data_IF_980513528621
#
_entry.id   IF_980513528621
#
_cell.length_a   1.000
_cell.length_b   1.000
_cell.length_c   1.000
_cell.angle_alpha   90.00
_cell.angle_beta   90.00
_cell.angle_gamma   90.00
#
_symmetry.space_group_name_H-M   'P 1'
#
loop_
_entity.id
_entity.type
_entity.pdbx_description
1 polymer ?
#
# COMPACT_ATOMS: atom_id res chain seq x y z
N UNK A 1 -4.51 -15.91 40.25
CA UNK A 1 -4.49 -15.21 38.57
C UNK A 1 -5.68 -15.84 37.67
N UNK A 2 -6.00 -14.97 36.97
CA UNK A 2 -7.28 -15.32 36.48
C UNK A 2 -7.25 -15.40 35.26
N UNK A 3 -7.31 -16.61 33.86
CA UNK A 3 -7.26 -16.67 32.55
C UNK A 3 -8.20 -15.73 32.00
N UNK A 4 -7.99 -14.67 31.13
CA UNK A 4 -8.90 -14.19 30.49
C UNK A 4 -9.58 -14.73 29.53
N UNK A 5 -11.31 -14.35 29.95
CA UNK A 5 -11.82 -14.96 29.12
C UNK A 5 -12.00 -14.80 27.32
N UNK A 6 -11.70 -13.69 26.76
CA UNK A 6 -10.82 -13.71 25.57
C UNK A 6 -9.97 -14.61 25.11
N UNK A 7 -9.02 -14.91 26.25
CA UNK A 7 -7.96 -16.19 25.90
C UNK A 7 -8.84 -17.58 26.14
N UNK A 8 -9.46 -17.81 27.17
CA UNK A 8 -10.38 -18.92 27.15
C UNK A 8 -10.81 -19.54 25.50
N UNK A 9 -11.52 -18.33 24.78
CA UNK A 9 -12.19 -18.73 23.82
C UNK A 9 -11.42 -18.98 22.77
N UNK A 10 -10.38 -18.36 22.44
CA UNK A 10 -9.05 -18.37 21.54
C UNK A 10 -8.13 -19.98 21.69
N UNK A 11 -8.58 -20.09 22.75
CA UNK A 11 -7.82 -21.52 23.05
C UNK A 11 -8.78 -22.66 22.89
N UNK A 12 -9.96 -22.37 22.96
CA UNK A 12 -11.20 -23.50 22.56
C UNK A 12 -10.96 -23.33 21.01
N UNK A 13 -11.31 -22.05 20.38
CA UNK A 13 -11.06 -21.97 18.78
C UNK A 13 -9.45 -23.01 18.26
N UNK A 14 -8.52 -22.45 18.98
CA UNK A 14 -7.25 -22.98 18.46
C UNK A 14 -7.57 -24.57 18.54
N UNK A 15 -8.30 -25.15 19.75
CA UNK A 15 -8.29 -26.69 19.53
C UNK A 15 -9.69 -27.30 19.07
N UNK A 16 -10.53 -26.51 18.52
CA UNK A 16 -11.43 -27.13 17.86
C UNK A 16 -12.25 -27.41 18.75
N UNK A 17 -12.90 -27.03 20.16
CA UNK A 17 -13.35 -27.19 20.87
C UNK A 17 -13.38 -28.87 21.33
N UNK A 18 -12.67 -29.35 21.14
CA UNK A 18 -12.19 -31.09 21.47
C UNK A 18 -10.95 -30.94 22.37
N UNK A 19 -11.00 -31.59 23.63
CA UNK A 19 -9.81 -32.33 24.38
C UNK A 19 -8.63 -32.45 23.87
N UNK A 20 -7.74 -32.08 23.89
CA UNK A 20 -6.22 -32.55 23.07
C UNK A 20 -6.02 -33.34 23.73
N UNK A 21 -5.99 -34.23 24.69
CA UNK A 21 -5.42 -35.66 24.67
C UNK A 21 -6.06 -36.78 24.33
N UNK A 22 -7.71 -36.86 24.69
CA UNK A 22 -8.72 -37.87 24.27
C UNK A 22 -9.58 -37.53 22.61
N UNK A 23 -9.29 -36.56 22.05
CA UNK A 23 -10.00 -35.75 21.21
C UNK A 23 -11.64 -35.97 21.55
N UNK A 24 -12.25 -35.83 22.87
CA UNK A 24 -13.35 -35.63 22.91
C UNK A 24 -14.03 -34.81 22.90
N UNK A 25 -15.51 -34.72 22.71
CA UNK A 25 -16.24 -33.13 22.55
C UNK A 25 -17.65 -33.01 23.86
N UNK A 26 -17.82 -31.92 24.04
CA UNK A 26 -19.03 -31.70 24.26
C UNK A 26 -20.47 -32.31 23.66
N UNK A 27 -21.53 -32.76 24.17
CA UNK A 27 -21.81 -32.64 25.64
C UNK A 27 -21.48 -33.58 26.69
N UNK A 28 -20.76 -34.91 26.15
CA UNK A 28 -20.49 -35.84 26.45
C UNK A 28 -19.31 -35.58 27.86
N UNK A 29 -18.25 -33.88 27.67
CA UNK A 29 -17.58 -34.42 28.49
C UNK A 29 -17.57 -32.52 28.73
N UNK A 30 -16.96 -32.06 30.14
CA UNK A 30 -16.96 -31.09 30.17
C UNK A 30 -15.57 -30.29 29.99
N UNK A 31 -15.49 -29.38 29.07
CA UNK A 31 -14.04 -29.08 28.84
C UNK A 31 -13.70 -27.50 29.72
N UNK A 32 -12.11 -28.21 30.01
CA UNK A 32 -11.80 -26.57 30.85
C UNK A 32 -10.56 -26.22 30.14
N UNK A 33 -10.30 -24.95 30.13
CA UNK A 33 -8.35 -24.59 29.77
C UNK A 33 -7.26 -24.82 30.85
N UNK A 34 -6.77 -25.40 30.86
CA UNK A 34 -5.32 -25.95 31.57
C UNK A 34 -4.18 -25.52 31.15
N UNK A 35 -3.37 -25.25 32.01
CA UNK A 35 -1.56 -24.66 31.63
C UNK A 35 -1.26 -26.07 31.27
N UNK A 36 -0.20 -26.42 30.15
CA UNK A 36 0.69 -27.14 29.62
C UNK A 36 1.76 -27.38 30.94
N UNK A 37 2.77 -26.27 30.95
CA UNK A 37 3.53 -26.38 32.19
C UNK A 37 3.02 -25.21 33.44
N UNK A 38 3.11 -26.52 34.99
CA UNK A 38 2.24 -25.36 35.65
C UNK A 38 2.85 -24.40 35.63
N UNK A 39 1.55 -23.71 36.88
CA UNK A 39 2.24 -21.90 37.26
C UNK A 39 3.20 -22.12 38.74
N UNK A 40 3.28 -23.29 39.14
CA UNK A 40 4.52 -23.70 40.10
C UNK A 40 6.06 -23.90 39.78
N UNK A 41 5.64 -23.94 38.03
CA UNK A 41 6.91 -24.04 37.28
C UNK A 41 7.23 -22.87 36.35
N UNK A 42 6.48 -22.10 36.63
CA UNK A 42 6.84 -20.41 35.92
C UNK A 42 5.63 -20.88 34.60
N UNK A 43 4.88 -21.68 34.05
CA UNK A 43 4.32 -21.81 33.19
C UNK A 43 3.36 -20.45 33.21
N UNK A 44 3.95 -19.94 31.67
CA UNK A 44 3.20 -18.52 31.63
C UNK A 44 1.60 -18.61 31.08
N UNK A 45 0.82 -17.46 31.40
CA UNK A 45 -0.78 -17.25 30.76
C UNK A 45 -0.83 -16.97 29.79
N UNK A 46 -0.22 -17.79 28.85
CA UNK A 46 -0.42 -17.29 27.18
C UNK A 46 -0.63 -18.69 26.27
N UNK A 47 -1.20 -18.20 25.19
CA UNK A 47 -1.78 -19.12 24.20
C UNK A 47 -1.26 -20.60 24.09
N UNK A 48 0.23 -20.19 23.65
CA UNK A 48 0.93 -21.56 23.78
C UNK A 48 1.27 -22.61 25.08
N UNK A 49 1.11 -21.97 25.95
CA UNK A 49 0.74 -22.60 27.20
C UNK A 49 -0.02 -22.98 27.77
N UNK A 50 -1.29 -22.40 27.30
CA UNK A 50 -2.73 -23.28 27.67
C UNK A 50 -3.20 -23.93 26.31
N UNK A 51 -3.61 -25.03 26.68
CA UNK A 51 -4.72 -26.18 26.31
C UNK A 51 -6.10 -26.51 26.67
N UNK A 52 -6.98 -26.90 26.11
CA UNK A 52 -7.96 -27.17 25.92
C UNK A 52 -8.29 -29.36 26.48
N UNK A 53 -8.35 -29.20 27.67
CA UNK A 53 -8.29 -30.82 28.37
C UNK A 53 -10.31 -31.36 28.98
N UNK A 54 -10.62 -32.50 28.81
CA UNK A 54 -11.42 -32.76 29.76
C UNK A 54 -11.23 -32.74 30.65
N UNK A 55 -12.06 -32.67 32.43
CA UNK A 55 -11.62 -33.33 33.49
C UNK A 55 -11.26 -34.33 33.51
N UNK A 56 -11.57 -35.77 33.33
CA UNK A 56 -10.42 -36.54 33.54
C UNK A 56 -9.53 -36.71 32.73
N UNK A 57 -9.03 -36.68 31.71
CA UNK A 57 -8.00 -35.83 31.12
C UNK A 57 -6.72 -34.64 31.70
N UNK A 58 -7.64 -34.17 32.47
CA UNK A 58 -6.85 -33.24 33.32
C UNK A 58 -6.61 -33.72 34.34
N UNK A 59 -7.06 -34.80 35.35
CA UNK A 59 -7.04 -35.19 36.01
C UNK A 59 -5.82 -36.01 36.09
N UNK A 60 -5.73 -37.41 34.76
CA UNK A 60 -5.06 -37.85 35.07
C UNK A 60 -3.82 -37.56 34.37
N UNK A 61 -3.20 -36.21 34.21
CA UNK A 61 -2.28 -35.45 33.82
C UNK A 61 -1.08 -35.64 34.28
N UNK A 62 -0.54 -36.20 35.55
CA UNK A 62 0.45 -36.61 36.83
C UNK A 62 0.85 -37.93 35.96
N UNK A 63 -0.11 -38.68 35.21
CA UNK A 63 0.45 -40.11 34.36
C UNK A 63 0.97 -39.36 32.90
N UNK A 64 2.42 -40.03 32.74
CA UNK A 64 3.20 -39.33 32.01
C UNK A 64 2.55 -39.75 30.66
N UNK A 65 1.66 -40.54 30.41
CA UNK A 65 1.26 -40.82 28.87
C UNK A 65 0.74 -39.73 28.06
N UNK A 66 0.31 -38.78 28.65
CA UNK A 66 -0.73 -37.72 27.81
C UNK A 66 0.28 -36.67 27.19
N UNK A 67 1.94 -36.67 27.34
CA UNK A 67 2.96 -35.55 27.31
C UNK A 67 2.69 -35.64 25.87
N UNK A 68 3.11 -36.67 25.20
CA UNK A 68 3.33 -36.63 23.70
C UNK A 68 2.69 -35.67 22.32
N UNK A 69 0.66 -35.58 23.03
CA UNK A 69 -0.01 -34.78 21.96
C UNK A 69 0.77 -33.49 21.95
N UNK A 70 0.57 -33.32 23.45
CA UNK A 70 1.28 -31.95 23.12
C UNK A 70 2.39 -31.47 22.81
N UNK A 71 3.57 -32.10 23.04
CA UNK A 71 4.84 -32.18 22.30
C UNK A 71 4.72 -31.91 20.66
N UNK A 72 3.73 -32.68 20.16
CA UNK A 72 3.16 -33.00 18.71
C UNK A 72 2.92 -31.27 18.35
N UNK A 73 2.11 -30.97 18.93
CA UNK A 73 1.52 -29.56 19.03
C UNK A 73 2.33 -28.48 18.78
N UNK A 74 3.12 -28.34 19.60
CA UNK A 74 4.17 -27.19 20.39
C UNK A 74 5.19 -27.29 19.11
N UNK A 75 5.95 -28.58 18.85
CA UNK A 75 6.60 -28.68 17.43
C UNK A 75 5.93 -27.91 16.16
N UNK A 76 4.75 -28.32 15.75
CA UNK A 76 3.90 -27.86 14.46
C UNK A 76 3.77 -26.24 14.86
N UNK A 77 3.56 -25.69 15.94
CA UNK A 77 3.59 -24.80 16.21
C UNK A 77 5.20 -23.72 15.91
N UNK A 78 5.73 -24.33 16.40
CA UNK A 78 7.36 -24.34 16.15
C UNK A 78 7.66 -24.01 14.61
N UNK A 79 7.10 -24.77 14.02
CA UNK A 79 7.50 -24.96 13.13
C UNK A 79 7.17 -24.14 11.57
N UNK A 80 5.69 -23.31 12.21
CA UNK A 80 4.93 -22.16 11.55
C UNK A 80 5.12 -21.14 11.70
N UNK A 81 6.07 -20.55 13.33
CA UNK A 81 6.58 -19.57 13.58
C UNK A 81 7.98 -19.49 12.89
N UNK A 82 8.97 -20.48 12.36
CA UNK A 82 10.12 -20.37 11.96
C UNK A 82 9.65 -20.45 10.46
N UNK A 83 8.86 -20.92 9.91
CA UNK A 83 8.40 -20.52 8.62
C UNK A 83 8.07 -18.90 8.29
N UNK A 84 7.16 -18.64 8.89
CA UNK A 84 6.43 -17.34 9.01
C UNK A 84 7.93 -15.79 9.76
N UNK A 85 8.69 -16.73 10.19
CA UNK A 85 9.85 -15.74 10.17
C UNK A 85 11.06 -15.61 9.35
N UNK A 86 11.12 -16.72 8.69
CA UNK A 86 12.04 -17.15 7.26
C UNK A 86 11.20 -15.99 6.13
N UNK A 87 9.77 -16.31 5.89
CA UNK A 87 9.39 -15.53 4.94
C UNK A 87 9.13 -13.79 5.42
N UNK A 88 9.25 -13.27 6.65
CA UNK A 88 9.53 -11.97 7.15
C UNK A 88 11.31 -11.66 6.68
N UNK A 89 11.91 -12.69 6.82
CA UNK A 89 13.37 -12.12 6.67
C UNK A 89 14.05 -11.97 5.03
N UNK A 90 13.11 -12.78 4.40
CA UNK A 90 13.47 -12.99 2.58
C UNK A 90 12.67 -11.35 2.29
N UNK A 91 11.37 -11.65 2.66
CA UNK A 91 11.20 -10.15 2.43
C UNK A 91 11.59 -8.87 2.76
N UNK A 92 12.26 -8.80 3.98
CA UNK A 92 13.17 -8.04 4.23
C UNK A 92 14.46 -7.59 3.27
N UNK A 93 14.79 -8.50 3.11
CA UNK A 93 15.54 -8.69 2.30
C UNK A 93 15.71 -8.01 0.68
N UNK A 94 14.69 -8.14 0.22
CA UNK A 94 13.61 -7.61 -0.60
C UNK A 94 13.62 -5.82 -0.40
N UNK A 95 13.25 -5.53 0.61
CA UNK A 95 12.68 -4.38 0.51
C UNK A 95 13.87 -3.20 0.61
N UNK A 96 15.20 -3.87 1.20
CA UNK A 96 16.42 -3.08 1.16
C UNK A 96 16.76 -3.24 -0.27
N UNK A 97 17.42 -4.29 -0.95
CA UNK A 97 17.76 -4.44 -2.43
C UNK A 97 16.67 -2.92 -2.58
N UNK A 98 15.37 -2.83 -3.15
CA UNK A 98 14.08 -1.70 -3.70
C UNK A 98 14.83 -0.18 -2.96
N UNK A 99 15.08 -0.31 -1.54
CA UNK A 99 15.77 0.97 -0.92
C UNK A 99 17.23 1.63 -1.25
N UNK A 100 17.52 0.37 -1.51
CA UNK A 100 19.47 1.04 -1.86
C UNK A 100 19.36 0.93 -3.43
N UNK A 101 18.34 0.59 -4.28
CA UNK A 101 18.04 1.29 -5.59
C UNK A 101 17.75 2.58 -5.61
N UNK A 102 16.42 2.69 -5.08
CA UNK A 102 15.69 4.18 -5.06
C UNK A 102 16.99 5.03 -4.28
N UNK A 103 18.27 4.58 -3.60
CA UNK A 103 19.40 5.60 -2.73
C UNK A 103 20.07 6.07 -3.68
N UNK A 104 20.23 4.99 -4.91
CA UNK A 104 21.09 5.01 -5.81
C UNK A 104 20.84 6.05 -7.16
N UNK A 105 19.53 6.15 -7.07
CA UNK A 105 18.66 6.76 -8.24
C UNK A 105 18.54 8.26 -7.95
N UNK A 106 18.27 8.59 -6.35
CA UNK A 106 18.36 10.03 -5.75
C UNK A 106 20.05 10.26 -5.25
N UNK A 107 20.79 9.54 -5.58
CA UNK A 107 22.39 10.59 -5.56
C UNK A 107 22.61 10.54 -7.07
N UNK A 108 22.21 9.75 -7.62
CA UNK A 108 22.43 10.16 -9.27
C UNK A 108 22.07 11.84 -9.44
N UNK A 109 20.90 11.76 -9.25
CA UNK A 109 19.98 12.95 -9.51
C UNK A 109 20.77 14.10 -9.05
N UNK A 110 21.05 13.57 -7.78
CA UNK A 110 22.06 15.07 -6.87
C UNK A 110 23.34 15.01 -7.34
N UNK A 111 23.92 14.55 -7.91
CA UNK A 111 25.07 14.19 -8.56
C UNK A 111 25.55 15.44 -9.60
N UNK A 112 24.02 15.31 -10.31
CA UNK A 112 24.09 16.38 -11.50
C UNK A 112 23.67 17.78 -10.44
N UNK A 113 23.02 17.63 -9.48
CA UNK A 113 23.12 19.13 -8.95
C UNK A 113 24.59 19.58 -8.19
N UNK A 114 24.69 18.70 -7.62
CA UNK A 114 25.69 19.07 -7.03
C UNK A 114 27.42 19.65 -7.67
N UNK A 115 27.48 18.75 -9.28
CA UNK A 115 28.50 18.78 -10.38
C UNK A 115 27.89 20.65 -10.53
N UNK A 116 27.03 21.30 -10.77
CA UNK A 116 26.44 22.27 -11.29
C UNK A 116 26.49 23.32 -10.31
N UNK A 117 26.74 22.83 -9.20
CA UNK A 117 26.71 24.34 -7.44
C UNK A 117 27.90 24.39 -6.92
N UNK A 118 28.78 23.35 -7.25
CA UNK A 118 30.29 23.48 -6.26
C UNK A 118 29.93 22.62 -4.93
N UNK A 119 29.11 21.46 -4.86
CA UNK A 119 29.29 20.69 -4.09
C UNK A 119 28.19 20.80 -3.08
N UNK A 120 26.86 21.73 -3.75
CA UNK A 120 25.72 22.10 -2.71
C UNK A 120 24.58 20.48 -2.94
N UNK A 121 24.39 20.14 -2.35
CA UNK A 121 23.28 19.20 -1.95
C UNK A 121 21.76 19.19 -1.71
N UNK A 122 20.87 18.49 -2.32
CA UNK A 122 19.89 18.70 -1.29
C UNK A 122 19.67 18.33 0.08
N UNK A 123 18.74 19.11 0.63
CA UNK A 123 17.98 18.45 2.00
C UNK A 123 17.46 17.26 2.25
N UNK A 124 17.98 16.46 2.94
CA UNK A 124 17.41 14.78 3.34
C UNK A 124 15.91 14.63 3.39
N UNK A 125 15.37 15.67 3.60
CA UNK A 125 13.69 15.69 3.83
C UNK A 125 13.06 16.17 2.22
N UNK A 126 13.72 16.70 1.58
CA UNK A 126 13.47 16.66 -0.02
C UNK A 126 14.01 15.36 -0.89
N UNK A 127 14.91 14.96 -0.47
CA UNK A 127 15.11 14.11 -1.20
C UNK A 127 13.85 12.85 -0.81
N UNK A 128 14.18 12.42 0.59
CA UNK A 128 12.89 11.58 0.96
C UNK A 128 11.60 11.33 0.86
N UNK A 129 11.05 12.88 0.51
CA UNK A 129 9.46 13.18 0.60
C UNK A 129 9.60 13.52 -1.20
N UNK A 130 9.91 14.42 -1.69
CA UNK A 130 10.42 14.58 -2.84
C UNK A 130 10.22 13.97 -4.52
N UNK A 131 11.96 13.69 -4.39
CA UNK A 131 12.34 13.08 -5.14
C UNK A 131 12.02 11.51 -5.08
N UNK A 132 11.76 10.74 -4.09
CA UNK A 132 11.06 9.58 -3.56
C UNK A 132 9.64 9.49 -4.66
N UNK A 133 9.17 10.49 -4.75
CA UNK A 133 7.56 10.55 -4.95
C UNK A 133 7.74 10.88 -6.49
N UNK A 134 8.69 11.26 -7.07
CA UNK A 134 8.80 11.68 -8.44
C UNK A 134 9.18 10.05 -8.57
N UNK A 135 10.37 9.42 -8.22
CA UNK A 135 11.33 8.40 -8.52
C UNK A 135 9.71 6.98 -8.59
N UNK A 136 8.72 7.39 -7.63
CA UNK A 136 7.51 6.30 -8.05
C UNK A 136 6.55 6.74 -9.23
N UNK A 137 6.72 7.39 -9.76
CA UNK A 137 5.60 8.10 -10.93
C UNK A 137 6.58 8.28 -12.61
N UNK A 138 7.87 8.45 -12.34
CA UNK A 138 8.37 8.77 -13.47
C UNK A 138 9.39 7.93 -13.66
N UNK A 139 10.25 7.64 -14.66
CA UNK A 139 11.67 6.59 -15.10
C UNK A 139 12.59 7.36 -14.37
N UNK A 140 14.08 7.52 -14.46
CA UNK A 140 14.90 8.09 -13.94
C UNK A 140 15.41 9.03 -14.96
N UNK A 141 15.76 8.61 -15.78
CA UNK A 141 16.08 9.17 -17.05
C UNK A 141 15.11 10.69 -17.07
N UNK A 142 14.02 10.12 -17.27
CA UNK A 142 12.94 11.61 -17.49
C UNK A 142 13.28 12.76 -15.93
N UNK A 143 13.72 12.23 -15.11
CA UNK A 143 14.23 13.41 -14.18
C UNK A 143 15.70 13.60 -14.21
N UNK A 144 16.33 12.87 -14.70
CA UNK A 144 17.50 13.38 -15.08
C UNK A 144 17.69 14.29 -15.69
N UNK A 145 16.13 14.26 -17.08
CA UNK A 145 16.28 15.10 -17.94
C UNK A 145 15.58 16.41 -17.55
N UNK A 146 14.94 16.79 -16.33
CA UNK A 146 14.63 17.37 -15.77
C UNK A 146 15.63 18.39 -15.25
N UNK A 147 16.17 17.68 -14.23
CA UNK A 147 16.95 18.60 -13.42
C UNK A 147 18.27 19.10 -14.14
N UNK A 148 18.73 18.39 -15.34
CA UNK A 148 19.53 19.16 -16.45
C UNK A 148 19.26 20.01 -17.30
N UNK A 149 17.78 20.10 -17.30
CA UNK A 149 17.20 21.56 -18.24
C UNK A 149 17.18 22.23 -16.84
N UNK A 150 16.69 21.85 -15.96
CA UNK A 150 16.22 23.21 -14.65
C UNK A 150 17.78 23.72 -14.66
N UNK A 151 19.08 23.09 -14.44
CA UNK A 151 20.30 23.58 -14.08
C UNK A 151 20.83 24.36 -15.26
N UNK A 152 21.03 23.79 -16.63
CA UNK A 152 21.43 24.79 -17.98
C UNK A 152 20.56 25.80 -17.98
N UNK A 153 19.44 25.81 -17.66
CA UNK A 153 18.56 27.09 -17.39
C UNK A 153 19.08 28.55 -16.23
N UNK A 154 18.63 27.78 -15.52
CA UNK A 154 19.31 28.38 -14.24
C UNK A 154 20.37 27.25 -13.47
N UNK A 155 21.67 28.70 -13.43
CA UNK A 155 23.18 28.19 -13.12
C UNK A 155 23.53 28.56 -12.22
N UNK A 156 22.80 29.77 -11.59
CA UNK A 156 23.14 30.89 -10.50
C UNK A 156 22.81 30.48 -9.30
N UNK A 157 21.41 30.15 -9.34
CA UNK A 157 20.55 29.99 -7.60
C UNK A 157 20.01 28.85 -8.04
N UNK A 158 20.51 28.23 -6.84
CA UNK A 158 20.36 26.23 -6.44
C UNK A 158 18.62 26.33 -5.92
N UNK A 159 18.19 27.40 -5.37
CA UNK A 159 17.00 27.14 -4.75
C UNK A 159 16.04 27.35 -6.02
N UNK A 160 15.98 28.58 -6.57
CA UNK A 160 15.26 28.74 -8.02
C UNK A 160 15.32 27.85 -9.28
N UNK A 161 16.47 26.91 -9.48
CA UNK A 161 16.79 25.52 -10.03
C UNK A 161 15.70 24.73 -9.33
N UNK A 162 15.86 24.36 -8.21
CA UNK A 162 15.24 23.03 -7.74
C UNK A 162 13.42 23.59 -7.34
N UNK A 163 12.99 24.60 -7.42
CA UNK A 163 11.54 25.24 -8.25
C UNK A 163 11.08 24.67 -8.96
N UNK A 164 12.62 25.31 -10.32
CA UNK A 164 11.90 24.58 -11.90
C UNK A 164 12.15 23.62 -12.08
N UNK A 165 12.66 22.42 -11.48
CA UNK A 165 13.10 20.98 -12.06
C UNK A 165 11.70 20.64 -10.94
N UNK A 166 11.27 20.74 -9.40
CA UNK A 166 10.33 20.36 -9.06
C UNK A 166 9.04 20.62 -10.10
N UNK A 167 8.79 21.71 -11.17
CA UNK A 167 7.82 22.32 -11.52
C UNK A 167 7.65 21.50 -12.77
N UNK A 168 8.78 21.10 -13.44
CA UNK A 168 8.85 20.33 -14.61
C UNK A 168 8.74 18.65 -14.44
N UNK A 169 8.84 17.93 -13.34
CA UNK A 169 8.55 16.90 -12.82
C UNK A 169 6.99 16.78 -12.51
N UNK A 170 6.43 17.59 -11.66
CA UNK A 170 4.92 17.27 -11.84
C UNK A 170 4.25 17.67 -12.90
N UNK A 171 4.69 18.87 -13.76
CA UNK A 171 4.64 19.10 -15.13
C UNK A 171 4.20 17.94 -16.12
N UNK A 172 5.10 16.90 -15.92
CA UNK A 172 5.52 15.27 -16.49
C UNK A 172 4.41 14.53 -15.77
N UNK A 173 4.34 14.10 -14.71
CA UNK A 173 3.62 13.71 -13.16
C UNK A 173 2.09 14.10 -13.72
N UNK A 174 1.62 14.96 -13.92
CA UNK A 174 0.26 15.69 -13.74
C UNK A 174 0.15 15.41 -15.47
N UNK A 175 0.76 15.56 -16.41
CA UNK A 175 0.82 15.23 -17.42
C UNK A 175 0.07 13.61 -17.93
N UNK A 176 0.68 13.26 -16.82
CA UNK A 176 0.95 11.39 -17.07
C UNK A 176 -0.49 10.64 -16.58
N UNK A 177 -1.07 11.43 -15.62
CA UNK A 177 -2.41 11.22 -14.95
C UNK A 177 -3.89 11.65 -15.85
N UNK A 178 -4.60 10.79 -15.92
CA UNK A 178 -5.45 10.89 -16.72
C UNK A 178 -6.89 11.92 -16.52
N UNK A 179 -6.66 11.87 -15.03
CA UNK A 179 -7.45 12.78 -14.29
C UNK A 179 -7.06 14.26 -14.10
N UNK A 180 -5.98 14.50 -14.34
CA UNK A 180 -5.49 15.90 -14.87
C UNK A 180 -5.56 16.45 -16.22
N UNK A 181 -5.02 15.45 -17.09
CA UNK A 181 -5.25 16.09 -18.12
C UNK A 181 -6.82 16.44 -19.01
N UNK A 182 -8.05 15.72 -18.40
CA UNK A 182 -8.79 16.19 -18.82
C UNK A 182 -9.69 16.91 -19.00
N UNK A 183 -9.52 18.07 -17.57
CA UNK A 183 -9.65 19.57 -17.40
C UNK A 183 -8.92 20.13 -18.29
N UNK A 184 -7.51 19.78 -19.21
CA UNK A 184 -7.27 20.51 -19.96
C UNK A 184 -7.79 20.36 -21.74
N UNK A 185 -7.61 19.20 -21.71
CA UNK A 185 -8.20 18.65 -23.27
C UNK A 185 -9.50 19.40 -23.29
N UNK A 186 -10.44 19.18 -22.41
CA UNK A 186 -11.54 19.91 -22.24
C UNK A 186 -12.13 21.46 -22.24
N UNK A 187 -11.13 21.89 -21.76
CA UNK A 187 -10.43 23.32 -21.87
C UNK A 187 -10.15 23.80 -22.98
N UNK A 188 -9.34 23.57 -23.67
CA UNK A 188 -8.74 23.30 -25.01
C UNK A 188 -9.84 23.24 -26.43
N UNK A 189 -10.58 21.95 -26.02
CA UNK A 189 -12.17 21.38 -27.25
C UNK A 189 -13.13 23.05 -26.68
N UNK A 190 -13.14 23.21 -25.46
CA UNK A 190 -14.52 24.18 -25.18
C UNK A 190 -14.10 25.71 -25.60
N UNK A 191 -12.91 25.84 -25.59
CA UNK A 191 -12.11 27.26 -26.24
C UNK A 191 -12.52 27.46 -28.34
N UNK A 192 -12.34 25.91 -28.44
CA UNK A 192 -12.28 25.86 -30.19
C UNK A 192 -13.91 26.16 -30.45
N UNK A 193 -14.58 25.04 -29.44
CA UNK A 193 -15.97 25.01 -30.03
C UNK A 193 -17.16 26.37 -29.61
N UNK A 194 -16.14 26.80 -28.63
CA UNK A 194 -16.73 28.77 -28.35
C UNK A 194 -17.01 29.87 -29.52
N UNK A 195 -15.99 29.50 -30.67
CA UNK A 195 -15.79 30.53 -31.88
C UNK A 195 -16.47 29.82 -33.10
N UNK A 196 -17.43 29.07 -32.76
CA UNK A 196 -18.65 29.13 -33.57
C UNK A 196 -18.86 27.76 -34.28
N UNK A 197 -18.98 26.71 -33.47
CA UNK A 197 -19.36 25.51 -34.24
C UNK A 197 -19.91 25.39 -32.97
N UNK A 198 -21.47 24.40 -32.97
CA UNK A 198 -22.59 24.71 -31.77
C UNK A 198 -21.69 23.57 -30.80
N UNK A 199 -21.34 22.23 -31.46
CA UNK A 199 -21.00 20.88 -31.08
C UNK A 199 -19.44 20.08 -31.02
N UNK A 200 -19.33 19.51 -30.29
CA UNK A 200 -18.10 17.75 -30.37
C UNK A 200 -18.39 17.26 -31.26
N UNK A 201 -17.02 17.01 -32.31
CA UNK A 201 -17.08 16.06 -33.29
C UNK A 201 -16.99 14.66 -32.34
N UNK A 202 -17.51 13.13 -33.43
CA UNK A 202 -16.97 11.90 -32.56
C UNK A 202 -15.51 11.98 -32.65
N UNK A 203 -14.43 12.49 -32.91
CA UNK A 203 -13.09 12.60 -33.68
C UNK A 203 -12.48 13.29 -32.49
N UNK A 204 -12.85 14.24 -31.31
CA UNK A 204 -12.77 14.59 -30.48
C UNK A 204 -12.59 13.84 -29.51
N UNK A 205 -13.49 12.55 -29.21
CA UNK A 205 -13.43 11.91 -28.42
C UNK A 205 -12.61 10.72 -28.26
N UNK A 206 -11.97 10.48 -29.88
CA UNK A 206 -10.63 9.45 -29.68
C UNK A 206 -9.33 9.87 -28.78
N UNK A 207 -9.53 11.27 -28.57
CA UNK A 207 -8.55 11.97 -27.48
C UNK A 207 -9.06 11.49 -26.14
N UNK A 208 -9.82 10.72 -25.15
CA UNK A 208 -10.32 10.66 -24.38
C UNK A 208 -10.72 9.30 -24.27
N UNK A 209 -10.62 8.42 -25.62
CA UNK A 209 -11.53 6.65 -25.68
C UNK A 209 -10.49 5.95 -24.57
N UNK A 210 -9.20 6.15 -23.81
CA UNK A 210 -8.30 5.74 -23.43
C UNK A 210 -8.52 5.82 -21.93
N UNK A 211 -9.13 6.93 -21.64
CA UNK A 211 -9.54 7.19 -20.10
C UNK A 211 -11.04 6.65 -19.26
N UNK A 212 -10.42 6.05 -18.17
CA UNK A 212 -12.12 5.63 -17.72
C UNK A 212 -13.39 6.11 -17.54
N UNK A 213 -14.81 6.20 -17.62
CA UNK A 213 -15.72 7.04 -17.59
C UNK A 213 -16.12 7.42 -16.21
N UNK A 214 -16.06 6.84 -15.34
CA UNK A 214 -16.24 6.82 -14.18
C UNK A 214 -15.15 8.10 -13.45
N UNK A 215 -14.07 7.85 -14.12
CA UNK A 215 -12.94 9.01 -13.54
C UNK A 215 -13.24 10.17 -14.32
N UNK A 216 -13.54 10.00 -15.60
CA UNK A 216 -13.95 11.58 -15.74
C UNK A 216 -15.16 12.21 -15.48
N UNK A 217 -16.07 11.21 -15.13
CA UNK A 217 -17.16 11.91 -14.60
C UNK A 217 -17.17 12.46 -12.87
N UNK A 218 -16.09 11.56 -12.27
CA UNK A 218 -16.10 11.87 -11.01
C UNK A 218 -14.71 13.39 -11.11
N UNK A 219 -13.86 13.31 -12.19
CA UNK A 219 -13.09 14.55 -12.44
C UNK A 219 -13.79 16.12 -12.64
N UNK A 220 -14.36 15.97 -13.63
CA UNK A 220 -15.26 17.09 -14.31
C UNK A 220 -15.98 17.69 -13.47
N UNK A 221 -16.34 16.68 -12.52
CA UNK A 221 -17.96 17.02 -11.46
C UNK A 221 -17.13 17.87 -10.25
N UNK A 222 -15.92 17.70 -10.01
CA UNK A 222 -14.93 18.56 -8.74
C UNK A 222 -14.51 19.56 -9.84
N UNK A 223 -14.40 19.94 -10.98
CA UNK A 223 -13.56 20.83 -12.20
C UNK A 223 -14.59 21.89 -12.36
N UNK A 224 -15.69 21.29 -12.17
CA UNK A 224 -16.90 22.19 -12.68
C UNK A 224 -17.31 22.67 -10.80
N UNK A 225 -16.97 24.06 -10.73
CA UNK A 225 -18.22 24.50 -9.47
C UNK A 225 -18.20 26.06 -9.99
N UNK A 226 -19.73 26.15 -10.72
CA UNK A 226 -20.34 27.33 -11.37
C UNK A 226 -21.62 26.87 -12.54
N UNK A 227 -22.88 27.61 -12.31
CA UNK A 227 -23.92 28.02 -13.33
C UNK A 227 -23.53 28.05 -14.54
N UNK A 228 -22.61 27.46 -15.21
CA UNK A 228 -22.32 28.26 -16.29
C UNK A 228 -21.10 27.16 -17.41
N UNK A 229 -22.41 25.81 -17.63
CA UNK A 229 -21.32 25.07 -18.16
C UNK A 229 -22.68 23.90 -18.76
N UNK A 230 -23.96 23.71 -18.34
CA UNK A 230 -24.86 22.37 -18.68
C UNK A 230 -24.84 21.80 -19.77
N UNK A 231 -24.90 23.07 -20.79
CA UNK A 231 -25.60 22.62 -21.97
C UNK A 231 -24.11 21.66 -23.08
N UNK A 232 -22.89 22.33 -22.82
CA UNK A 232 -21.95 21.98 -23.85
C UNK A 232 -21.38 20.43 -22.97
N UNK A 233 -21.82 20.50 -21.20
CA UNK A 233 -20.61 19.01 -20.81
C UNK A 233 -22.03 18.51 -20.71
N UNK A 234 -23.16 18.11 -20.61
CA UNK A 234 -24.41 17.59 -20.78
C UNK A 234 -24.08 16.92 -22.47
N UNK A 235 -23.87 17.56 -23.71
CA UNK A 235 -24.19 17.09 -24.56
C UNK A 235 -22.40 15.98 -24.62
N UNK A 236 -21.66 16.89 -24.78
CA UNK A 236 -20.40 16.22 -24.32
C UNK A 236 -20.09 14.58 -23.75
N UNK A 237 -20.59 14.56 -22.50
CA UNK A 237 -21.41 13.42 -21.87
C UNK A 237 -22.25 12.86 -22.72
N UNK A 238 -22.84 12.80 -23.08
CA UNK A 238 -23.76 12.28 -24.06
C UNK A 238 -23.10 11.65 -25.63
N UNK A 239 -22.01 12.26 -25.77
CA UNK A 239 -21.08 12.02 -26.95
C UNK A 239 -20.08 10.63 -26.57
N UNK A 240 -19.76 11.01 -25.37
CA UNK A 240 -18.92 9.84 -24.68
C UNK A 240 -19.86 8.79 -24.08
N UNK A 241 -20.97 9.19 -23.82
CA UNK A 241 -21.73 7.22 -23.26
C UNK A 241 -21.89 6.78 -24.44
N UNK A 242 -22.15 7.82 -25.85
CA UNK A 242 -22.72 6.50 -27.43
C UNK A 242 -21.37 5.99 -27.71
N UNK A 243 -20.37 6.58 -27.50
CA UNK A 243 -19.21 5.92 -27.47
C UNK A 243 -18.41 4.85 -27.14
N UNK A 244 -19.10 4.74 -26.21
CA UNK A 244 -18.77 3.51 -25.44
C UNK A 244 -19.94 2.41 -25.49
N UNK A 245 -20.71 2.18 -26.25
CA UNK A 245 -21.62 1.31 -26.36
C UNK A 245 -21.31 0.75 -27.98
#
# INVERSE_FOLDING_TARGET
>A
MTISKKLIVEVFKRDSFRCVYCGRTPPEIVLEVIHVEPVSKRGKEDINNLVTSCSDCNKGKDDSSNNNVISIKINENLKVIKEKKEQIREYRKFIHKVEKRIQKDIDEIEKVFSDTYGNTTFTEKFKRTTIRRFLEHLPLHEILDAINIACSRIYDNPESTTKYFCGICWNKINGIKPEKQIPKIWKELSNYYSRGSGYYRPSDIELMKHLDHNSIKEVMTKALTGERQDNYWNYFMELIESHYD
#
